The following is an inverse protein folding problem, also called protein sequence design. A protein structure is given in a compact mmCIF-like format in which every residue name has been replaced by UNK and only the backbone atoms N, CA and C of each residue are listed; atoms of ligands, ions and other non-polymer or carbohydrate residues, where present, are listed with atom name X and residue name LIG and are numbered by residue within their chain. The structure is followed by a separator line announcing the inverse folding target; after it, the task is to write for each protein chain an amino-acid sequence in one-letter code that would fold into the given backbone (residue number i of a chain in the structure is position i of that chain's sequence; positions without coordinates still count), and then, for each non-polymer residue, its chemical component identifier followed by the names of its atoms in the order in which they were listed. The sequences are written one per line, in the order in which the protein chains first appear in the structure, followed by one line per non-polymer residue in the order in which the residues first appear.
data_IF_812380130042
#
_entry.id   IF_812380130042
#
_cell.length_a   1.000
_cell.length_b   1.000
_cell.length_c   1.000
_cell.angle_alpha   90.00
_cell.angle_beta   90.00
_cell.angle_gamma   90.00
#
_symmetry.space_group_name_H-M   'P 1'
#
loop_
_entity.id
_entity.type
_entity.pdbx_description
1 polymer ?
#
# COMPACT_ATOMS: atom_id res chain seq x y z
N UNK A 1 22.61 33.24 14.09
CA UNK A 1 23.31 32.06 15.13
C UNK A 1 23.16 31.12 14.43
N UNK A 2 24.10 30.38 14.06
CA UNK A 2 23.89 28.90 12.97
C UNK A 2 24.50 27.84 14.72
N UNK A 3 23.39 26.61 14.64
CA UNK A 3 23.87 25.43 15.74
C UNK A 3 24.60 24.20 14.44
N UNK A 4 25.39 23.65 14.35
CA UNK A 4 25.75 23.07 13.50
C UNK A 4 25.53 21.58 14.79
N UNK A 5 25.10 20.75 14.49
CA UNK A 5 24.85 19.29 14.90
C UNK A 5 25.68 18.50 14.13
N UNK A 6 26.62 17.47 13.92
CA UNK A 6 27.41 16.76 13.78
C UNK A 6 27.11 15.32 13.44
N UNK A 7 26.04 15.29 12.20
CA UNK A 7 25.64 13.66 12.14
C UNK A 7 27.13 12.32 12.09
N UNK A 8 27.24 11.75 12.69
CA UNK A 8 28.31 10.36 12.40
C UNK A 8 27.71 9.54 11.58
N UNK A 9 28.21 9.32 10.66
CA UNK A 9 27.85 8.25 9.57
C UNK A 9 28.60 7.05 9.93
N UNK A 10 28.10 5.44 10.33
CA UNK A 10 28.72 4.43 10.29
C UNK A 10 28.99 4.04 9.06
N UNK A 11 29.66 3.90 8.47
CA UNK A 11 29.60 3.08 7.09
C UNK A 11 30.03 1.56 6.96
N UNK A 12 29.52 0.54 7.41
CA UNK A 12 29.56 -0.92 7.26
C UNK A 12 29.52 -1.14 5.17
N UNK A 13 30.49 -1.67 5.05
CA UNK A 13 30.41 -2.36 3.07
C UNK A 13 30.16 -3.31 3.52
N UNK A 14 29.05 -3.87 2.69
CA UNK A 14 28.36 -5.39 2.35
C UNK A 14 28.41 -5.34 0.51
N UNK A 15 29.20 -6.48 0.38
CA UNK A 15 29.51 -6.97 -1.70
C UNK A 15 28.16 -6.91 -2.15
N UNK A 16 27.86 -6.20 -3.20
CA UNK A 16 27.28 -6.86 -4.16
C UNK A 16 27.51 -8.03 -5.14
N UNK A 17 26.66 -9.01 -5.13
CA UNK A 17 26.68 -9.70 -5.82
C UNK A 17 25.97 -9.67 -7.06
N UNK A 18 26.62 -10.11 -8.45
CA UNK A 18 25.67 -9.47 -9.87
C UNK A 18 24.88 -10.65 -10.12
N UNK A 19 23.39 -10.29 -10.10
CA UNK A 19 22.12 -11.06 -10.69
C UNK A 19 22.64 -10.79 -12.19
N UNK A 20 22.64 -11.75 -12.98
CA UNK A 20 22.74 -11.98 -14.49
C UNK A 20 21.45 -12.11 -14.87
N UNK A 21 20.56 -11.39 -15.49
CA UNK A 21 19.43 -11.12 -16.12
C UNK A 21 18.64 -12.43 -17.09
N UNK A 22 18.08 -13.46 -16.31
CA UNK A 22 17.93 -14.55 -17.08
C UNK A 22 16.65 -14.23 -18.13
N UNK A 23 16.52 -14.28 -19.38
CA UNK A 23 15.13 -14.16 -20.09
C UNK A 23 14.70 -15.56 -20.43
N UNK A 24 13.19 -15.73 -20.12
CA UNK A 24 13.12 -17.07 -20.27
C UNK A 24 12.29 -17.00 -21.78
N UNK A 25 12.81 -17.50 -22.85
CA UNK A 25 11.59 -17.74 -23.83
C UNK A 25 11.36 -19.27 -23.61
N UNK A 26 10.11 -19.35 -23.65
CA UNK A 26 9.34 -20.72 -24.09
C UNK A 26 9.81 -22.10 -25.10
N UNK A 27 10.20 -22.86 -24.52
CA UNK A 27 10.30 -24.19 -25.47
C UNK A 27 10.07 -25.88 -25.16
N UNK A 28 9.00 -26.20 -25.47
CA UNK A 28 8.22 -27.27 -25.50
C UNK A 28 9.47 -28.30 -25.83
N UNK A 29 10.39 -29.14 -25.12
CA UNK A 29 11.50 -30.27 -25.75
C UNK A 29 11.67 -31.76 -24.69
N UNK A 30 10.81 -32.68 -25.68
CA UNK A 30 10.83 -33.80 -25.30
C UNK A 30 12.46 -34.72 -24.43
N UNK A 31 12.27 -35.38 -23.30
CA UNK A 31 13.03 -36.53 -23.95
C UNK A 31 14.16 -36.75 -22.69
N UNK A 32 14.24 -37.45 -21.71
CA UNK A 32 15.13 -38.53 -21.21
C UNK A 32 16.67 -38.53 -21.03
N UNK A 33 16.89 -38.28 -19.53
CA UNK A 33 17.86 -39.56 -18.98
C UNK A 33 17.73 -40.10 -17.59
N UNK A 34 17.71 -41.41 -17.39
CA UNK A 34 17.64 -42.46 -16.44
C UNK A 34 19.08 -42.13 -15.90
N UNK A 35 18.99 -42.12 -14.27
CA UNK A 35 20.07 -42.95 -13.71
C UNK A 35 19.69 -43.26 -12.51
N UNK A 36 20.01 -44.52 -12.00
CA UNK A 36 19.19 -45.56 -10.77
C UNK A 36 19.85 -45.24 -9.70
N UNK A 37 19.14 -45.80 -8.75
CA UNK A 37 19.19 -46.19 -7.13
C UNK A 37 20.50 -46.28 -6.79
N UNK A 38 20.20 -45.91 -5.31
CA UNK A 38 19.65 -47.17 -4.17
C UNK A 38 19.21 -46.05 -2.58
N UNK A 39 18.34 -45.94 -2.27
CA UNK A 39 17.71 -46.89 -0.74
C UNK A 39 17.65 -45.76 0.44
N UNK A 40 17.04 -45.40 1.11
CA UNK A 40 16.42 -44.88 2.36
C UNK A 40 17.61 -44.15 3.64
N UNK A 41 16.89 -43.22 3.92
CA UNK A 41 15.77 -43.25 4.82
C UNK A 41 14.96 -41.77 5.68
N UNK A 42 14.00 -41.86 5.48
CA UNK A 42 12.73 -40.90 6.33
C UNK A 42 13.57 -39.27 6.48
N UNK A 43 12.96 -38.55 5.45
CA UNK A 43 12.48 -37.45 5.88
C UNK A 43 10.92 -36.96 5.48
N UNK A 44 10.48 -36.14 6.66
CA UNK A 44 8.73 -35.85 6.87
C UNK A 44 8.92 -34.58 5.54
N UNK A 45 9.20 -34.56 4.64
CA UNK A 45 8.93 -33.58 3.64
C UNK A 45 7.27 -33.18 3.54
N UNK A 46 7.04 -32.38 4.36
CA UNK A 46 5.11 -31.50 4.15
C UNK A 46 5.56 -31.08 2.98
N UNK A 47 5.42 -31.62 1.75
CA UNK A 47 5.05 -31.75 0.50
C UNK A 47 3.94 -30.11 0.89
N UNK A 48 4.35 -29.41 0.48
CA UNK A 48 3.48 -28.05 0.38
C UNK A 48 3.17 -28.01 -1.00
N UNK A 49 1.78 -28.45 -0.75
CA UNK A 49 1.02 -28.93 -2.02
C UNK A 49 1.07 -27.31 -2.85
N UNK A 50 1.66 -27.17 -3.77
CA UNK A 50 1.78 -26.03 -4.79
C UNK A 50 0.65 -26.25 -5.79
N UNK A 51 -0.17 -27.53 -5.65
CA UNK A 51 -1.14 -27.94 -6.60
C UNK A 51 -2.53 -27.17 -6.02
N UNK A 52 -2.84 -26.74 -4.96
CA UNK A 52 -3.52 -25.68 -4.60
C UNK A 52 -3.76 -24.47 -5.65
N UNK A 53 -4.30 -24.66 -6.82
CA UNK A 53 -5.22 -23.53 -7.37
C UNK A 53 -5.28 -22.47 -6.55
N UNK A 54 -4.91 -21.53 -6.59
CA UNK A 54 -5.13 -20.31 -6.11
C UNK A 54 -6.83 -19.89 -6.08
N UNK A 55 -7.71 -19.74 -5.40
CA UNK A 55 -8.73 -19.78 -5.76
C UNK A 55 -8.71 -17.99 -5.58
N UNK A 56 -8.70 -17.45 -6.94
CA UNK A 56 -7.77 -16.27 -7.28
C UNK A 56 -9.49 -15.13 -7.09
N UNK A 57 -10.65 -16.07 -6.35
CA UNK A 57 -11.90 -14.58 -5.80
C UNK A 57 -11.56 -15.50 -4.33
N UNK A 58 -10.80 -15.73 -3.46
CA UNK A 58 -10.90 -15.61 -2.11
C UNK A 58 -9.91 -14.46 -1.64
N UNK A 59 -11.61 -13.59 -0.70
CA UNK A 59 -10.82 -12.57 -0.16
C UNK A 59 -9.50 -12.54 0.98
N UNK A 60 -8.65 -11.43 0.22
CA UNK A 60 -7.82 -11.27 1.19
C UNK A 60 -7.48 -10.96 2.08
N UNK A 61 -6.45 -11.38 3.39
CA UNK A 61 -6.02 -10.98 4.83
C UNK A 61 -5.89 -9.75 4.81
N UNK A 62 -7.29 -8.68 5.44
CA UNK A 62 -6.44 -7.20 5.41
C UNK A 62 -5.47 -6.85 6.49
N UNK A 63 -4.23 -7.63 6.12
CA UNK A 63 -3.06 -7.33 7.86
C UNK A 63 -2.00 -6.52 6.53
N UNK A 64 -0.98 -6.01 7.33
CA UNK A 64 -0.01 -5.63 6.92
C UNK A 64 1.28 -6.33 6.57
N UNK A 65 1.48 -6.53 5.51
CA UNK A 65 2.75 -7.40 4.78
C UNK A 65 3.97 -7.08 5.13
N UNK A 66 3.62 -5.64 4.92
CA UNK A 66 5.13 -4.69 5.39
C UNK A 66 6.31 -5.58 6.10
N UNK A 67 7.96 -5.39 5.80
CA UNK A 67 8.48 -4.90 4.28
C UNK A 67 8.79 -6.02 3.65
N UNK A 68 7.70 -6.91 3.44
CA UNK A 68 8.56 -8.36 2.46
C UNK A 68 7.64 -8.01 1.15
N UNK A 69 8.00 -8.76 -0.17
CA UNK A 69 7.66 -8.78 -1.55
C UNK A 69 6.20 -9.69 -1.39
N UNK A 70 5.61 -8.14 -1.73
CA UNK A 70 4.28 -8.38 -1.79
C UNK A 70 2.76 -8.24 -3.48
N UNK A 71 2.59 -9.15 -3.28
CA UNK A 71 1.66 -8.88 -4.70
C UNK A 71 0.51 -8.98 -4.41
N UNK A 72 -0.68 -8.24 -4.97
CA UNK A 72 -2.41 -8.46 -4.68
C UNK A 72 -3.06 -7.76 -6.20
N UNK A 73 -4.15 -8.26 -6.27
CA UNK A 73 -4.97 -7.52 -6.70
C UNK A 73 -5.28 -6.36 -5.61
N UNK A 74 -4.85 -5.34 -6.45
CA UNK A 74 -5.48 -4.24 -4.87
C UNK A 74 -6.65 -3.22 -5.58
N UNK A 75 -7.30 -4.05 -6.85
CA UNK A 75 -8.55 -3.44 -6.76
C UNK A 75 -9.72 -4.42 -6.23
N UNK A 76 -9.40 -5.63 -5.93
CA UNK A 76 -10.29 -6.73 -4.93
C UNK A 76 -10.41 -6.00 -3.68
N UNK A 77 -8.54 -6.21 -3.13
CA UNK A 77 -8.81 -5.77 -1.89
C UNK A 77 -8.87 -4.23 -1.45
N UNK A 78 -8.91 -3.31 -2.35
CA UNK A 78 -9.58 -1.42 -1.88
C UNK A 78 -10.75 -1.95 -1.68
N UNK A 79 -11.95 -2.30 -2.53
CA UNK A 79 -13.08 -3.17 -2.47
C UNK A 79 -13.89 -3.88 -1.18
N UNK A 80 -13.05 -4.45 -1.11
CA UNK A 80 -12.91 -5.93 0.27
C UNK A 80 -13.03 -4.78 1.68
N UNK A 81 -12.19 -3.64 1.57
CA UNK A 81 -12.01 -2.68 2.72
C UNK A 81 -12.89 -2.32 3.22
N UNK A 82 -13.38 -2.27 4.07
CA UNK A 82 -14.66 -1.59 4.78
C UNK A 82 -14.30 -0.32 6.36
N UNK A 83 -12.89 -0.23 6.63
CA UNK A 83 -12.54 0.22 7.64
C UNK A 83 -12.54 1.45 7.21
N UNK A 84 -12.55 2.33 7.68
CA UNK A 84 -12.07 3.98 7.16
C UNK A 84 -10.49 4.08 6.87
N UNK A 85 -9.84 3.28 7.36
CA UNK A 85 -8.42 3.27 7.19
C UNK A 85 -7.62 1.40 7.34
N UNK A 86 -7.00 0.95 6.58
CA UNK A 86 -6.07 -0.17 6.99
C UNK A 86 -4.88 -0.34 5.92
N UNK A 87 -3.79 -0.05 6.84
CA UNK A 87 -2.60 -0.65 6.38
C UNK A 87 -2.24 -1.92 5.73
N UNK A 88 -2.04 -1.76 4.46
CA UNK A 88 -1.65 -3.22 4.09
C UNK A 88 -0.64 -3.27 3.51
N UNK A 89 0.45 -2.50 3.28
CA UNK A 89 1.71 -2.57 3.20
C UNK A 89 2.70 -1.23 4.40
N UNK A 90 3.61 -1.70 4.96
CA UNK A 90 4.32 -0.74 5.09
C UNK A 90 5.51 -0.94 5.22
N UNK A 91 6.64 -0.33 4.39
CA UNK A 91 8.07 -0.60 4.32
C UNK A 91 8.73 1.04 5.13
N UNK A 92 10.02 0.99 4.54
CA UNK A 92 11.09 2.11 4.89
C UNK A 92 10.94 3.46 4.36
N UNK A 93 10.18 3.02 2.77
CA UNK A 93 10.36 4.51 2.29
C UNK A 93 8.51 4.72 1.45
N UNK A 94 7.85 3.88 2.01
CA UNK A 94 6.70 3.99 1.35
C UNK A 94 5.19 3.08 2.33
N UNK A 95 4.51 3.45 2.53
CA UNK A 95 3.29 2.59 3.10
C UNK A 95 2.19 3.09 1.91
N UNK A 96 1.20 1.62 2.06
CA UNK A 96 -0.05 1.50 1.28
C UNK A 96 -1.22 1.14 2.14
N UNK A 97 -2.16 2.19 2.13
CA UNK A 97 -3.35 1.98 2.89
C UNK A 97 -4.52 2.03 2.14
N UNK A 98 -5.39 1.20 2.64
CA UNK A 98 -7.06 1.09 2.00
C UNK A 98 -7.49 1.95 2.66
N UNK A 99 -9.22 2.78 1.87
CA UNK A 99 -10.15 3.51 2.98
C UNK A 99 -11.08 3.53 2.26
N UNK A 100 -12.14 3.33 3.29
CA UNK A 100 -13.74 3.07 2.75
C UNK A 100 -14.40 4.38 3.22
N UNK A 101 -14.92 5.41 2.66
CA UNK A 101 -15.26 6.46 3.40
C UNK A 101 -16.77 6.70 3.02
N UNK A 102 -17.57 6.86 4.02
CA UNK A 102 -18.95 6.41 3.98
C UNK A 102 -19.56 7.88 2.96
N UNK A 103 -20.66 7.73 2.37
CA UNK A 103 -21.36 9.21 2.02
C UNK A 103 -21.58 10.27 3.15
N UNK A 104 -21.13 11.09 2.83
CA UNK A 104 -21.09 12.40 2.73
C UNK A 104 -20.29 12.57 4.13
N UNK A 105 -18.84 11.69 4.37
CA UNK A 105 -17.73 11.93 5.26
C UNK A 105 -16.46 12.19 3.92
N UNK A 106 -16.04 12.61 4.74
CA UNK A 106 -14.23 12.57 4.30
C UNK A 106 -13.16 12.41 4.86
N UNK A 107 -11.99 12.39 4.47
CA UNK A 107 -11.01 11.77 4.80
C UNK A 107 -10.59 12.76 5.99
N UNK A 108 -10.67 14.25 6.07
CA UNK A 108 -10.24 14.77 7.33
C UNK A 108 -9.27 16.14 6.35
N UNK A 109 -9.22 17.51 6.88
CA UNK A 109 -8.73 18.15 5.71
C UNK A 109 -6.91 17.88 6.77
N UNK A 110 -5.75 17.47 6.15
CA UNK A 110 -4.81 17.23 6.52
C UNK A 110 -3.78 17.86 5.59
N UNK A 111 -2.27 18.05 6.21
CA UNK A 111 -1.16 18.27 5.32
C UNK A 111 -0.08 17.56 6.21
N UNK A 112 0.91 17.27 4.96
CA UNK A 112 2.40 16.28 5.17
C UNK A 112 3.23 17.28 4.98
N UNK A 113 3.98 17.85 5.59
CA UNK A 113 5.37 18.62 5.38
C UNK A 113 6.22 18.25 4.58
N UNK A 114 6.43 16.88 4.35
CA UNK A 114 7.38 16.10 3.89
C UNK A 114 6.99 14.66 3.11
N UNK A 115 6.07 14.53 3.18
CA UNK A 115 5.43 12.99 2.41
C UNK A 115 4.26 13.77 1.39
N UNK A 116 5.29 13.17 0.20
CA UNK A 116 3.90 13.01 -1.21
C UNK A 116 3.12 11.75 -0.91
N UNK A 117 1.77 12.32 -1.32
CA UNK A 117 0.59 11.44 -1.33
C UNK A 117 0.48 11.22 -2.69
N UNK A 118 0.00 9.71 -3.10
CA UNK A 118 -0.88 9.59 -4.22
C UNK A 118 -2.28 8.46 -3.85
N UNK A 119 -3.33 9.02 -3.93
CA UNK A 119 -4.69 8.28 -3.95
C UNK A 119 -4.99 8.04 -4.95
N UNK A 120 -5.58 6.85 -5.50
CA UNK A 120 -6.33 5.76 -6.26
C UNK A 120 -8.04 5.84 -5.73
N UNK A 121 -9.15 6.31 -7.11
CA UNK A 121 -10.01 5.92 -6.76
C UNK A 121 -10.42 4.35 -7.57
N UNK A 122 -10.84 3.59 -6.75
CA UNK A 122 -11.59 1.88 -7.52
C UNK A 122 -13.11 2.14 -7.43
N UNK A 123 -13.73 2.79 -6.28
CA UNK A 123 -14.94 2.73 -6.85
C UNK A 123 -15.78 4.09 -5.86
N UNK A 124 -16.70 4.52 -6.34
CA UNK A 124 -17.20 5.71 -5.89
C UNK A 124 -17.21 7.15 -6.43
N UNK A 125 -18.11 8.08 -6.17
CA UNK A 125 -17.61 9.68 -6.86
C UNK A 125 -17.33 10.68 -5.19
N UNK A 126 -16.19 11.38 -5.93
CA UNK A 126 -16.11 12.46 -4.52
C UNK A 126 -15.66 13.71 -5.29
N UNK A 127 -15.39 14.73 -4.40
CA UNK A 127 -14.60 15.56 -4.80
C UNK A 127 -13.13 15.76 -4.19
N UNK A 128 -12.05 15.75 -4.64
CA UNK A 128 -11.20 16.14 -4.34
C UNK A 128 -10.53 17.86 -3.90
N UNK A 129 -10.12 18.49 -2.87
CA UNK A 129 -10.02 19.96 -2.95
C UNK A 129 -8.27 19.98 -2.04
N UNK A 130 -7.56 21.12 -2.83
CA UNK A 130 -6.17 21.41 -2.28
C UNK A 130 -6.04 22.66 -2.12
N UNK A 131 -5.04 23.27 -1.55
CA UNK A 131 -4.22 23.85 -1.56
C UNK A 131 -3.16 24.50 -0.63
N UNK A 132 -2.77 25.77 -1.11
CA UNK A 132 -1.46 26.27 -0.05
C UNK A 132 -1.84 26.98 1.48
N UNK A 133 -3.21 26.92 2.06
CA UNK A 133 -3.11 27.18 3.21
C UNK A 133 -4.63 26.47 3.42
N UNK A 134 -4.88 26.10 4.47
CA UNK A 134 -5.67 25.29 5.52
C UNK A 134 -7.33 26.29 5.20
N UNK A 135 -7.50 27.54 4.72
CA UNK A 135 -8.40 28.60 4.56
C UNK A 135 -8.26 29.15 2.81
N UNK A 136 -7.89 28.44 2.48
CA UNK A 136 -7.62 28.24 0.48
C UNK A 136 -7.20 27.27 -0.09
N UNK A 137 -8.20 26.84 -0.35
CA UNK A 137 -8.19 25.12 -1.10
C UNK A 137 -8.85 25.76 -2.50
N UNK A 138 -7.82 26.07 -3.25
CA UNK A 138 -8.23 27.18 -4.80
C UNK A 138 -8.00 25.55 -5.75
N UNK A 139 -7.70 24.67 -5.58
CA UNK A 139 -8.11 23.47 -6.19
C UNK A 139 -8.83 22.93 -5.91
N UNK A 140 -10.26 22.13 -7.34
CA UNK A 140 -11.12 21.77 -6.84
C UNK A 140 -11.42 20.65 -8.35
N UNK A 141 -11.63 19.08 -8.03
CA UNK A 141 -11.60 18.63 -9.16
C UNK A 141 -13.11 17.31 -8.42
N UNK A 142 -13.40 17.14 -9.56
CA UNK A 142 -14.48 15.88 -9.26
C UNK A 142 -13.51 14.43 -9.36
N UNK A 143 -13.67 13.06 -8.69
CA UNK A 143 -12.73 12.05 -9.36
C UNK A 143 -14.20 11.14 -9.14
N UNK A 144 -14.01 9.76 -9.61
CA UNK A 144 -14.73 8.15 -9.81
C UNK A 144 -13.14 7.70 -9.71
N UNK A 145 -14.68 6.16 -10.34
CA UNK A 145 -13.50 5.31 -10.68
C UNK A 145 -12.29 5.94 -11.92
N UNK A 146 -11.34 4.82 -11.20
CA UNK A 146 -9.79 4.56 -12.62
C UNK A 146 -9.43 6.09 -11.98
N UNK A 147 -9.51 7.23 -11.79
CA UNK A 147 -9.01 8.40 -11.40
C UNK A 147 -8.13 8.41 -10.31
N UNK A 148 -6.64 8.95 -10.43
CA UNK A 148 -5.53 8.96 -9.36
C UNK A 148 -5.56 11.10 -9.34
N UNK A 149 -4.84 11.02 -7.89
CA UNK A 149 -5.06 12.01 -7.32
C UNK A 149 -3.64 12.03 -6.52
N UNK A 150 -2.67 13.06 -6.99
CA UNK A 150 -1.07 13.54 -6.39
C UNK A 150 -1.55 15.07 -5.92
N UNK A 151 -0.26 14.24 -4.35
CA UNK A 151 -0.96 15.52 -3.67
C UNK A 151 0.48 15.61 -3.26
N UNK A 152 0.89 16.26 -3.44
CA UNK A 152 2.70 16.88 -3.01
C UNK A 152 2.63 17.59 -1.39
N UNK A 153 3.80 16.90 -1.46
CA UNK A 153 4.68 17.89 0.03
C UNK A 153 3.76 19.43 0.65
N UNK A 154 3.26 19.50 1.76
CA UNK A 154 3.07 21.10 1.92
C UNK A 154 1.81 21.38 1.57
N UNK A 155 1.08 20.53 0.46
CA UNK A 155 -0.42 21.06 0.67
C UNK A 155 -1.14 20.65 1.00
N UNK A 156 -1.81 21.33 1.61
CA UNK A 156 -3.29 21.22 2.50
C UNK A 156 -4.46 20.71 1.46
N UNK A 157 -5.17 19.60 1.87
CA UNK A 157 -5.80 18.87 1.05
C UNK A 157 -6.97 18.28 1.68
N UNK A 158 -7.95 17.33 0.85
CA UNK A 158 -9.02 16.63 1.64
C UNK A 158 -9.82 15.56 0.65
N UNK A 159 -10.57 14.90 0.35
CA UNK A 159 -11.02 14.26 -0.48
C UNK A 159 -12.24 14.17 0.63
N UNK A 160 -13.74 14.21 0.02
CA UNK A 160 -15.06 14.46 0.32
C UNK A 160 -15.70 12.94 -0.78
N UNK A 161 -16.85 12.32 -0.12
CA UNK A 161 -17.50 11.08 -0.62
C UNK A 161 -18.74 12.37 -1.02
N UNK A 162 -19.20 12.74 -2.21
CA UNK A 162 -20.20 13.31 -2.64
C UNK A 162 -20.94 12.17 -3.26
N UNK A 163 -20.93 10.69 -3.24
CA UNK A 163 -21.84 10.11 -3.66
C UNK A 163 -22.86 9.27 -2.84
N UNK A 164 -23.36 8.22 -3.48
CA UNK A 164 -24.37 7.67 -2.54
C UNK A 164 -24.07 6.12 -1.93
N UNK A 165 -23.01 5.97 -2.22
CA UNK A 165 -22.18 4.60 -1.94
C UNK A 165 -21.05 4.82 -1.31
N UNK A 166 -20.07 4.03 -0.69
CA UNK A 166 -18.67 4.50 -0.12
C UNK A 166 -17.97 4.66 -0.93
N UNK A 167 -16.69 5.70 -0.77
CA UNK A 167 -15.85 5.60 -1.95
C UNK A 167 -14.80 4.77 -1.46
N UNK A 168 -13.84 4.06 -2.22
CA UNK A 168 -13.34 2.86 -1.64
C UNK A 168 -12.21 3.62 -2.60
N UNK A 169 -10.92 3.97 -2.14
CA UNK A 169 -9.55 4.05 -2.03
C UNK A 169 -8.16 3.61 -1.62
N UNK A 170 -7.37 2.82 -2.15
CA UNK A 170 -6.19 3.25 -2.07
C UNK A 170 -5.23 4.78 -1.66
N UNK A 171 -4.28 4.93 -1.02
CA UNK A 171 -3.30 5.50 -0.54
C UNK A 171 -1.99 5.32 -0.46
N UNK A 172 -1.50 5.49 -1.50
CA UNK A 172 0.19 5.43 -0.83
C UNK A 172 0.88 6.67 0.00
N UNK A 173 1.80 6.47 0.54
CA UNK A 173 2.48 7.71 1.27
C UNK A 173 4.19 7.61 1.07
N UNK A 174 4.76 8.48 0.09
CA UNK A 174 6.32 8.53 0.78
C UNK A 174 6.84 9.61 0.89
N UNK A 175 7.90 9.46 2.26
CA UNK A 175 7.85 8.67 2.95
C UNK A 175 6.63 7.42 3.87
N UNK A 176 6.45 6.56 4.23
CA UNK A 176 5.49 6.43 5.38
C UNK A 176 4.84 6.98 6.66
N UNK A 177 3.59 7.01 6.39
CA UNK A 177 2.53 7.96 7.59
C UNK A 177 2.11 7.52 8.52
N UNK A 178 1.40 6.23 8.68
CA UNK A 178 1.38 6.09 10.01
C UNK A 178 1.86 4.92 10.41
N UNK A 179 2.09 4.60 11.82
CA UNK A 179 2.26 3.35 12.41
C UNK A 179 2.07 1.69 11.55
N UNK A 180 3.21 1.15 11.71
CA UNK A 180 2.79 0.14 10.77
C UNK A 180 1.66 -0.83 11.61
N UNK A 181 0.73 -1.81 10.68
CA UNK A 181 -0.29 -2.62 11.07
C UNK A 181 -1.09 -1.69 11.46
N UNK A 182 -1.59 -0.09 11.19
CA UNK A 182 -2.42 0.85 11.78
C UNK A 182 -4.08 0.12 11.10
N UNK A 183 -5.03 0.38 12.04
CA UNK A 183 -6.05 0.15 11.50
C UNK A 183 -7.34 1.04 12.24
N UNK A 184 -8.06 1.76 11.90
CA UNK A 184 -8.80 3.02 11.85
C UNK A 184 -10.17 2.19 11.70
N UNK A 185 -10.97 1.80 12.78
CA UNK A 185 -12.56 1.01 11.82
C UNK A 185 -13.71 2.37 11.48
N UNK A 186 -13.18 3.26 12.35
CA UNK A 186 -14.26 4.35 12.03
C UNK A 186 -13.26 5.61 11.87
N UNK A 187 -13.85 6.75 11.33
CA UNK A 187 -12.84 8.08 11.29
C UNK A 187 -12.56 8.59 12.22
N UNK A 188 -13.69 8.72 13.24
CA UNK A 188 -13.61 9.20 14.79
C UNK A 188 -12.39 8.46 15.43
N UNK A 189 -11.74 7.12 14.91
CA UNK A 189 -10.69 6.27 15.72
C UNK A 189 -9.33 6.61 14.84
N UNK A 190 -9.77 7.12 13.64
CA UNK A 190 -8.56 7.55 13.09
C UNK A 190 -8.03 9.28 13.51
N UNK A 191 -8.93 10.38 13.66
CA UNK A 191 -8.84 11.84 14.17
C UNK A 191 -8.57 11.52 15.12
N UNK A 192 -8.56 10.78 16.59
CA UNK A 192 -8.03 10.53 17.85
C UNK A 192 -6.87 10.10 17.78
N UNK A 193 -6.46 9.11 17.03
CA UNK A 193 -5.19 9.27 16.82
C UNK A 193 -4.36 9.90 15.89
N UNK A 194 -4.33 11.00 15.51
CA UNK A 194 -3.27 11.78 14.73
C UNK A 194 -3.69 13.06 15.98
N UNK A 195 -4.66 13.44 17.03
CA UNK A 195 -5.15 14.53 17.80
C UNK A 195 -3.40 14.03 18.89
N UNK A 196 -3.30 12.74 18.79
CA UNK A 196 -2.42 12.62 19.93
C UNK A 196 -0.66 12.61 19.35
N UNK A 197 -0.38 13.56 18.09
CA UNK A 197 0.85 13.80 17.61
C UNK A 197 0.54 15.13 17.04
#
# INVERSE_FOLDING_TARGET
MYRKYPYYYNFYPYPCLPVIPVYYPNYLGRSSNQYTSYNNEADYDSKFDFSRLSDDDAPIQLIDYGPQPFVVDIDKATKQNNNFRTALWTGSHLQLTLMSINPGDDIGLEMHPNVDQFIRVEEGNGIVRMGNSRNNLDFEEKVEDDFAIIIPAGKWHNVINTGNKPLKVYSIYAPPNHPHSTVHVTKEDAEAAEDGH
#
